data_IF_454699380116
#
_entry.id   IF_454699380116
#
_cell.length_a   1.000
_cell.length_b   1.000
_cell.length_c   1.000
_cell.angle_alpha   90.00
_cell.angle_beta   90.00
_cell.angle_gamma   90.00
#
_symmetry.space_group_name_H-M   'P 1'
#
loop_
_entity.id
_entity.type
_entity.pdbx_description
1 polymer ?
#
# COMPACT_ATOMS: atom_id res chain seq x y z
N UNK A 1 -7.91 1.12 -15.98
CA UNK A 1 -6.81 0.88 -16.92
C UNK A 1 -6.57 -1.14 -16.16
N UNK A 2 -6.61 -1.93 -17.29
CA UNK A 2 -6.40 -3.30 -16.68
C UNK A 2 -4.81 -3.27 -16.84
N UNK A 3 -3.94 -4.03 -16.13
CA UNK A 3 -2.87 -4.43 -16.22
C UNK A 3 -2.51 -5.63 -16.75
N UNK A 4 -1.68 -6.19 -17.95
CA UNK A 4 -1.80 -6.93 -18.46
C UNK A 4 -0.94 -7.86 -18.34
N UNK A 5 -0.74 -9.50 -18.49
CA UNK A 5 -0.06 -10.36 -18.16
C UNK A 5 1.60 -9.85 -18.30
N UNK A 6 1.81 -9.33 -19.93
CA UNK A 6 3.16 -8.99 -20.48
C UNK A 6 3.43 -7.85 -19.79
N UNK A 7 2.84 -6.80 -19.25
CA UNK A 7 3.49 -5.81 -18.35
C UNK A 7 3.64 -6.33 -17.73
N UNK A 8 3.41 -7.31 -16.46
CA UNK A 8 3.74 -7.58 -15.33
C UNK A 8 4.93 -8.21 -15.82
N UNK A 9 5.39 -9.40 -16.30
CA UNK A 9 6.09 -10.02 -16.93
C UNK A 9 7.52 -8.69 -16.93
N UNK A 10 7.52 -8.15 -18.12
CA UNK A 10 7.93 -6.87 -17.83
C UNK A 10 8.96 -6.18 -16.99
N UNK A 11 7.68 -5.68 -15.91
CA UNK A 11 7.77 -5.06 -15.00
C UNK A 11 8.89 -5.83 -13.88
N UNK A 12 8.63 -7.21 -13.55
CA UNK A 12 9.43 -8.63 -13.21
C UNK A 12 10.69 -8.60 -13.77
N UNK A 13 11.01 -8.46 -14.97
CA UNK A 13 12.03 -8.70 -15.38
C UNK A 13 12.91 -7.35 -15.22
N UNK A 14 12.69 -6.28 -15.44
CA UNK A 14 13.21 -5.21 -14.93
C UNK A 14 13.90 -4.69 -13.57
N UNK A 15 12.75 -5.20 -12.69
CA UNK A 15 12.62 -5.25 -11.41
C UNK A 15 14.30 -6.04 -10.71
N UNK A 16 14.13 -7.43 -11.45
CA UNK A 16 15.40 -8.16 -11.43
C UNK A 16 16.31 -7.64 -11.74
N UNK A 17 16.39 -7.24 -13.45
CA UNK A 17 17.70 -6.55 -13.57
C UNK A 17 18.27 -5.07 -12.61
N UNK A 18 17.04 -4.58 -12.22
CA UNK A 18 17.16 -3.09 -10.98
C UNK A 18 17.89 -3.54 -9.53
N UNK A 19 17.35 -5.06 -9.24
CA UNK A 19 18.60 -5.53 -8.12
C UNK A 19 19.72 -5.63 -8.55
N UNK A 20 20.06 -6.41 -9.59
CA UNK A 20 20.99 -6.89 -9.53
C UNK A 20 22.20 -5.74 -9.85
N UNK A 21 21.56 -4.43 -10.26
CA UNK A 21 22.35 -3.26 -10.35
C UNK A 21 22.33 -2.42 -8.65
N UNK A 22 21.43 -3.19 -7.73
CA UNK A 22 21.36 -2.34 -6.76
C UNK A 22 22.77 -3.66 -5.92
N UNK A 23 22.56 -4.83 -6.14
CA UNK A 23 23.56 -5.66 -5.75
C UNK A 23 25.28 -5.12 -6.08
N UNK A 24 25.57 -4.69 -7.17
CA UNK A 24 26.63 -4.11 -7.41
C UNK A 24 26.93 -2.88 -7.06
N UNK A 25 25.81 -1.82 -6.15
CA UNK A 25 26.46 -0.84 -5.48
C UNK A 25 26.74 -0.91 -4.32
N UNK A 26 27.96 0.18 -3.62
CA UNK A 26 28.18 0.05 -2.23
C UNK A 26 27.67 -0.21 -1.22
N UNK A 27 28.01 -1.62 -0.44
CA UNK A 27 27.41 -2.22 0.74
C UNK A 27 27.14 -1.00 1.71
N UNK A 28 25.85 -0.55 1.69
CA UNK A 28 25.54 0.36 3.04
C UNK A 28 23.96 0.01 2.86
N UNK A 29 23.45 1.04 3.99
CA UNK A 29 21.89 0.87 4.55
C UNK A 29 21.43 1.01 3.64
N UNK A 30 21.84 2.28 2.96
CA UNK A 30 20.45 2.56 1.31
C UNK A 30 20.26 1.41 0.62
N UNK A 31 21.63 0.75 0.36
CA UNK A 31 21.99 -0.73 -0.97
C UNK A 31 20.94 -1.90 -0.07
N UNK A 32 20.73 -1.62 1.38
CA UNK A 32 20.13 -2.92 1.77
C UNK A 32 18.83 -2.49 1.63
N UNK A 33 18.40 -1.68 2.08
CA UNK A 33 17.01 -1.13 2.10
C UNK A 33 16.38 -1.05 0.67
N UNK A 34 17.43 -1.17 -0.66
CA UNK A 34 17.04 -0.98 -2.18
C UNK A 34 16.69 -2.34 -2.60
N UNK A 35 17.63 -3.63 -1.89
CA UNK A 35 17.80 -4.68 -1.87
C UNK A 35 16.30 -5.20 -1.45
N UNK A 36 15.83 -4.87 -0.34
CA UNK A 36 14.51 -5.59 0.37
C UNK A 36 13.58 -4.76 -0.76
N UNK A 37 13.47 -3.44 -1.11
CA UNK A 37 12.70 -2.85 -1.80
C UNK A 37 11.99 -3.50 -3.21
N UNK A 38 13.34 -4.08 -3.97
CA UNK A 38 12.99 -4.98 -5.31
C UNK A 38 12.60 -6.44 -4.72
N UNK A 39 12.91 -7.15 -3.93
CA UNK A 39 12.41 -8.44 -3.17
C UNK A 39 10.90 -8.21 -2.87
N UNK A 40 10.66 -7.28 -2.17
CA UNK A 40 9.51 -7.13 -1.83
C UNK A 40 8.48 -6.75 -3.05
N UNK A 41 9.17 -6.01 -4.10
CA UNK A 41 8.10 -5.68 -5.42
C UNK A 41 8.38 -6.86 -6.01
N UNK A 42 9.33 -7.57 -6.32
CA UNK A 42 8.96 -9.03 -7.04
C UNK A 42 8.02 -9.57 -6.55
N UNK A 43 7.89 -9.76 -5.37
CA UNK A 43 6.95 -10.88 -4.72
C UNK A 43 4.99 -10.51 -5.15
N UNK A 44 5.29 -8.92 -4.70
CA UNK A 44 3.93 -8.28 -5.37
C UNK A 44 3.45 -8.28 -6.76
N UNK A 45 4.60 -8.11 -7.56
CA UNK A 45 4.28 -8.59 -9.26
C UNK A 45 3.89 -10.25 -9.42
N UNK A 46 4.57 -11.21 -9.19
CA UNK A 46 4.41 -12.48 -8.69
C UNK A 46 3.24 -12.96 -8.22
N UNK A 47 2.61 -12.08 -7.40
CA UNK A 47 1.35 -12.81 -6.73
C UNK A 47 0.22 -12.36 -7.26
N UNK A 48 0.51 -10.59 -8.38
CA UNK A 48 -0.50 -10.05 -9.24
C UNK A 48 -0.37 -11.06 -10.53
N UNK A 49 0.51 -11.80 -11.30
CA UNK A 49 1.29 -12.70 -12.21
C UNK A 49 0.07 -14.01 -11.91
N UNK A 50 0.05 -14.46 -10.73
CA UNK A 50 -0.38 -15.42 -10.56
C UNK A 50 -2.34 -15.45 -10.28
N UNK A 51 -2.35 -14.10 -10.08
CA UNK A 51 -3.93 -13.93 -9.50
C UNK A 51 -4.33 -13.69 -10.92
N UNK A 52 -3.48 -13.08 -12.39
CA UNK A 52 -4.53 -12.68 -13.43
C UNK A 52 -4.28 -14.40 -14.34
N UNK A 53 -3.35 -15.52 -13.66
CA UNK A 53 -3.60 -16.78 -14.70
C UNK A 53 -4.70 -17.54 -13.89
N UNK A 54 -4.71 -16.98 -12.37
CA UNK A 54 -5.89 -18.13 -12.10
C UNK A 54 -7.42 -17.63 -12.17
N UNK A 55 -7.27 -16.42 -12.70
CA UNK A 55 -8.65 -15.67 -13.01
C UNK A 55 -9.11 -16.13 -13.97
N UNK A 56 -8.14 -16.52 -15.32
CA UNK A 56 -8.26 -16.78 -16.82
C UNK A 56 -9.63 -18.79 -16.31
N UNK A 57 -8.33 -19.33 -15.29
CA UNK A 57 -8.95 -20.60 -14.99
C UNK A 57 -10.32 -20.31 -14.45
N UNK A 58 -11.18 -19.43 -13.45
CA UNK A 58 -11.84 -19.18 -12.77
C UNK A 58 -13.26 -18.69 -13.07
N UNK A 59 -12.93 -17.78 -14.55
CA UNK A 59 -13.64 -17.04 -15.64
C UNK A 59 -14.95 -18.04 -16.58
N UNK A 60 -14.24 -19.56 -16.31
CA UNK A 60 -15.12 -20.29 -16.93
C UNK A 60 -15.98 -20.78 -16.01
N UNK A 61 -16.13 -20.57 -14.91
CA UNK A 61 -16.56 -21.74 -13.10
C UNK A 61 -17.46 -20.89 -12.62
N UNK A 62 -17.51 -19.00 -12.71
CA UNK A 62 -18.12 -18.78 -12.03
C UNK A 62 -19.03 -17.43 -11.99
N UNK A 63 -20.04 -18.45 -13.31
CA UNK A 63 -21.77 -17.45 -13.17
C UNK A 63 -22.52 -18.42 -12.05
N UNK A 64 -22.23 -18.84 -11.58
CA UNK A 64 -23.14 -19.32 -10.10
C UNK A 64 -22.69 -19.24 -8.95
N UNK A 65 -22.29 -18.54 -8.16
CA UNK A 65 -22.11 -19.00 -6.30
C UNK A 65 -22.04 -17.19 -5.69
N UNK A 66 -23.32 -16.92 -5.23
CA UNK A 66 -23.38 -16.58 -4.18
C UNK A 66 -23.42 -14.61 -4.19
N UNK A 67 -24.44 -14.45 -4.16
CA UNK A 67 -25.23 -12.91 -3.37
C UNK A 67 -24.93 -13.31 -1.99
N UNK A 68 -24.12 -12.94 -1.09
CA UNK A 68 -24.46 -12.38 0.12
C UNK A 68 -25.08 -11.21 0.61
N UNK A 69 -26.24 -11.39 1.08
CA UNK A 69 -27.21 -10.28 1.24
C UNK A 69 -26.93 -10.37 2.73
N UNK A 70 -26.10 -9.43 3.99
CA UNK A 70 -27.05 -9.06 4.93
C UNK A 70 -27.47 -9.57 6.15
N UNK A 71 -27.03 -9.62 7.38
CA UNK A 71 -27.45 -9.74 8.27
C UNK A 71 -27.17 -8.63 9.26
N UNK A 72 -28.71 -8.35 10.07
CA UNK A 72 -28.34 -7.50 10.83
C UNK A 72 -28.40 -7.58 12.41
N UNK A 73 -26.93 -7.26 12.75
CA UNK A 73 -27.15 -7.27 14.87
C UNK A 73 -28.14 -6.32 15.28
N UNK A 74 -29.57 -6.62 15.38
CA UNK A 74 -30.08 -6.05 16.36
C UNK A 74 -30.20 -7.00 17.60
N UNK A 75 -29.82 -6.18 18.38
CA UNK A 75 -29.93 -6.30 20.23
C UNK A 75 -30.43 -5.24 20.66
N UNK A 76 -31.28 -4.76 21.16
CA UNK A 76 -32.10 -3.93 22.08
C UNK A 76 -31.55 -4.13 23.70
N UNK A 77 -31.24 -3.23 24.35
CA UNK A 77 -31.95 -2.82 25.32
C UNK A 77 -31.10 -1.56 26.24
N UNK A 78 -30.86 -0.43 26.66
CA UNK A 78 -30.51 0.37 27.43
C UNK A 78 -30.82 0.27 28.73
N UNK A 79 -30.81 0.65 29.93
CA UNK A 79 -30.19 2.31 30.12
C UNK A 79 -29.13 2.59 31.16
N UNK A 80 -28.80 3.69 31.23
CA UNK A 80 -28.56 4.71 32.29
C UNK A 80 -26.88 4.47 33.21
N UNK A 81 -25.99 5.00 32.78
CA UNK A 81 -25.28 6.08 33.61
C UNK A 81 -24.01 6.50 33.26
N UNK A 82 -24.38 7.82 34.13
CA UNK A 82 -23.58 8.95 33.46
C UNK A 82 -22.43 9.18 33.55
N UNK A 83 -21.19 9.62 32.43
CA UNK A 83 -20.97 10.73 32.45
C UNK A 83 -20.45 11.32 31.81
N UNK A 84 -20.09 12.64 31.94
CA UNK A 84 -19.83 13.94 31.01
C UNK A 84 -18.65 14.27 30.10
N UNK A 85 -19.06 14.91 28.79
CA UNK A 85 -17.92 14.85 28.28
C UNK A 85 -16.74 15.81 28.79
N UNK A 86 -15.47 16.15 29.28
CA UNK A 86 -15.08 16.48 29.42
C UNK A 86 -14.26 17.08 28.37
N UNK A 87 -14.20 18.36 27.74
CA UNK A 87 -14.22 19.68 26.56
C UNK A 87 -12.47 20.35 27.46
N UNK A 88 -11.58 19.88 26.53
CA UNK A 88 -10.39 20.56 26.41
C UNK A 88 -9.56 21.26 27.38
N UNK A 89 -8.29 21.72 27.07
CA UNK A 89 -7.63 22.29 26.24
C UNK A 89 -6.56 21.72 25.32
N UNK A 90 -6.00 21.72 24.03
CA UNK A 90 -5.09 21.52 23.52
C UNK A 90 -4.59 23.15 23.38
N UNK A 91 -3.37 22.81 23.80
CA UNK A 91 -2.20 23.67 23.75
C UNK A 91 -0.90 22.76 24.64
N UNK A 92 0.22 22.41 23.79
CA UNK A 92 1.37 22.39 23.96
C UNK A 92 2.06 23.09 22.19
N UNK A 93 2.19 24.62 22.67
CA UNK A 93 3.11 25.20 22.05
C UNK A 93 4.43 24.60 21.14
N UNK A 94 4.78 24.76 20.27
CA UNK A 94 5.83 24.61 19.54
C UNK A 94 5.41 25.67 18.26
N UNK A 95 5.15 27.05 18.35
CA UNK A 95 6.14 28.51 17.59
C UNK A 95 7.42 27.97 16.91
N UNK A 96 7.85 27.35 16.19
CA UNK A 96 8.99 27.31 15.34
C UNK A 96 9.17 27.62 13.90
N UNK A 97 8.90 29.03 13.47
CA UNK A 97 9.56 29.65 12.35
C UNK A 97 8.83 28.92 10.79
N UNK A 98 7.69 29.87 10.74
CA UNK A 98 7.67 30.03 9.49
C UNK A 98 9.03 31.30 8.76
N UNK A 99 10.17 30.92 8.67
CA UNK A 99 11.18 31.39 7.23
C UNK A 99 10.86 30.30 6.20
N UNK A 100 9.88 30.83 5.40
CA UNK A 100 9.50 30.79 3.94
C UNK A 100 9.98 32.03 3.77
N UNK A 101 11.16 32.26 3.24
CA UNK A 101 11.63 33.22 2.40
C UNK A 101 12.23 32.07 1.19
N UNK A 102 11.25 32.65 0.00
CA UNK A 102 11.54 32.12 -1.42
C UNK A 102 12.33 33.22 -1.42
N UNK A 103 13.55 32.90 -2.17
CA UNK A 103 14.61 33.47 -3.81
C UNK A 103 15.33 33.04 -3.73
N UNK A 104 15.50 32.30 -5.03
CA UNK A 104 16.64 32.37 -5.95
C UNK A 104 17.98 31.93 -5.90
N UNK A 105 17.88 30.74 -7.14
CA UNK A 105 19.34 31.16 -7.39
C UNK A 105 19.83 30.08 -8.34
N UNK A 106 19.21 30.18 -9.66
CA UNK A 106 19.55 29.52 -10.87
C UNK A 106 20.80 30.03 -11.24
N UNK A 107 21.84 29.42 -11.16
CA UNK A 107 23.14 29.51 -12.17
C UNK A 107 23.85 28.19 -12.26
#
# INVERSE_FOLDING_TARGET
MSISKSQIERILEETRVTKELVEKAPETAKQAAALEYCDTTIALWEVALEGLTTGKAETEDKKDAKKSTIVPVKKKAAPKKKKEPKEEPLIEDTATDETGEDEDWLD
#
